data_IF_735422095008
#
_entry.id   IF_735422095008
#
_cell.length_a   1.000
_cell.length_b   1.000
_cell.length_c   1.000
_cell.angle_alpha   90.00
_cell.angle_beta   90.00
_cell.angle_gamma   90.00
#
_symmetry.space_group_name_H-M   'P 1'
#
loop_
_entity.id
_entity.type
_entity.pdbx_description
1 polymer ?
#
# COMPACT_ATOMS: atom_id res chain seq x y z
N UNK A 1 -4.25 -14.19 10.64
CA UNK A 1 -3.03 -14.01 9.62
C UNK A 1 -3.20 -12.75 8.90
N UNK A 2 -1.95 -11.69 9.43
CA UNK A 2 -2.24 -10.33 9.26
C UNK A 2 -0.78 -9.64 8.98
N UNK A 3 -0.87 -9.14 7.60
CA UNK A 3 0.29 -8.33 7.04
C UNK A 3 0.25 -6.97 7.42
N UNK A 4 1.44 -6.62 8.07
CA UNK A 4 1.34 -5.21 8.59
C UNK A 4 2.62 -4.53 8.03
N UNK A 5 2.54 -3.48 7.03
CA UNK A 5 3.60 -2.72 6.10
C UNK A 5 4.30 -1.16 7.10
N UNK A 6 5.21 -1.35 6.98
CA UNK A 6 5.70 0.27 7.20
C UNK A 6 6.78 0.72 6.74
N UNK A 7 6.49 2.06 6.31
CA UNK A 7 7.57 2.61 5.35
C UNK A 7 7.69 4.54 5.76
N UNK A 8 9.10 4.43 5.83
CA UNK A 8 9.09 6.31 5.64
C UNK A 8 9.35 6.86 4.50
N UNK A 9 7.97 7.48 3.89
CA UNK A 9 8.09 8.61 2.72
C UNK A 9 8.86 9.72 2.94
N UNK A 10 9.34 9.93 2.01
CA UNK A 10 10.65 11.04 2.01
C UNK A 10 10.37 12.55 1.26
N UNK A 11 9.30 11.60 0.24
CA UNK A 11 8.55 12.26 -0.76
C UNK A 11 8.11 13.76 -0.92
N UNK A 12 7.51 14.04 -1.81
CA UNK A 12 6.71 15.57 -1.59
C UNK A 12 5.26 15.75 -2.08
N UNK A 13 4.82 14.27 -2.93
CA UNK A 13 3.35 14.17 -3.20
C UNK A 13 2.96 13.36 -3.41
N UNK A 14 2.13 11.98 -2.43
CA UNK A 14 2.17 11.08 -1.91
C UNK A 14 1.49 10.12 -3.25
N UNK A 15 0.12 10.92 -3.26
CA UNK A 15 -0.75 10.37 -4.53
C UNK A 15 -0.13 10.31 -5.77
N UNK A 16 0.59 11.82 -6.58
CA UNK A 16 1.43 11.41 -7.48
C UNK A 16 2.35 10.47 -7.56
N UNK A 17 3.47 10.20 -6.28
CA UNK A 17 4.26 8.95 -6.23
C UNK A 17 3.62 7.44 -6.37
N UNK A 18 2.70 7.72 -5.93
CA UNK A 18 1.66 5.76 -5.99
C UNK A 18 0.84 6.25 -7.19
N UNK A 19 0.38 6.52 -7.99
CA UNK A 19 -0.01 6.51 -9.14
C UNK A 19 0.85 6.28 -9.98
N UNK A 20 2.45 7.20 -9.99
CA UNK A 20 3.58 6.64 -10.66
C UNK A 20 3.57 4.84 -11.01
N UNK A 21 3.75 4.41 -9.41
CA UNK A 21 4.38 3.48 -8.98
C UNK A 21 3.02 2.19 -9.88
N UNK A 22 2.15 2.64 -9.65
CA UNK A 22 0.79 1.93 -9.48
C UNK A 22 0.74 1.67 -11.41
N UNK A 23 1.21 2.77 -12.27
CA UNK A 23 1.29 2.94 -13.69
C UNK A 23 2.59 2.37 -14.40
N UNK A 24 3.64 1.60 -13.47
CA UNK A 24 5.19 0.94 -13.46
C UNK A 24 4.25 -0.61 -14.27
N UNK A 25 4.72 -1.08 -15.46
CA UNK A 25 4.11 -2.76 -16.19
C UNK A 25 5.33 -3.46 -14.98
N UNK A 26 6.29 -3.37 -14.60
CA UNK A 26 7.04 -4.41 -13.67
C UNK A 26 6.45 -4.70 -12.49
N UNK A 27 5.79 -3.68 -11.98
CA UNK A 27 5.31 -2.99 -10.81
C UNK A 27 3.84 -3.77 -10.48
N UNK A 28 3.21 -3.71 -11.98
CA UNK A 28 2.09 -4.41 -11.59
C UNK A 28 2.05 -5.94 -12.37
N UNK A 29 3.01 -6.19 -13.15
CA UNK A 29 3.64 -8.05 -13.18
C UNK A 29 3.88 -8.33 -11.57
N UNK A 30 4.71 -7.80 -10.86
CA UNK A 30 5.27 -8.29 -9.51
C UNK A 30 3.51 -8.21 -8.71
N UNK A 31 2.64 -7.69 -8.75
CA UNK A 31 1.07 -7.77 -8.16
C UNK A 31 0.66 -8.52 -8.74
N UNK A 32 0.88 -9.14 -9.83
CA UNK A 32 -0.13 -10.22 -10.33
C UNK A 32 0.03 -11.71 -9.54
N UNK A 33 1.33 -11.49 -8.86
CA UNK A 33 1.91 -12.77 -8.14
C UNK A 33 1.85 -12.41 -7.12
N UNK A 34 1.76 -11.57 -6.06
CA UNK A 34 1.20 -11.36 -5.24
C UNK A 34 -0.03 -10.78 -4.22
N UNK A 35 -0.86 -10.42 -5.29
CA UNK A 35 -2.54 -10.35 -4.88
C UNK A 35 -3.11 -11.38 -4.75
N UNK A 36 -3.12 -12.50 -5.57
CA UNK A 36 -3.72 -13.62 -5.66
C UNK A 36 -3.23 -14.93 -4.17
N UNK A 37 -1.84 -14.08 -3.53
CA UNK A 37 -1.81 -14.91 -1.76
C UNK A 37 -2.33 -14.03 -0.87
N UNK A 38 -2.38 -12.54 -0.99
CA UNK A 38 -3.46 -11.60 0.11
C UNK A 38 -4.86 -11.54 -0.05
N UNK A 39 -5.24 -11.33 1.11
CA UNK A 39 -6.72 -11.16 1.41
C UNK A 39 -7.21 -10.06 2.19
N UNK A 40 -7.20 -9.17 0.91
CA UNK A 40 -7.22 -7.78 1.47
C UNK A 40 -9.18 -7.63 2.35
N UNK A 41 -8.35 -6.71 3.24
CA UNK A 41 -9.69 -6.68 4.52
C UNK A 41 -11.15 -6.14 3.80
N UNK A 42 -11.86 -6.68 4.61
CA UNK A 42 -13.61 -6.61 3.95
C UNK A 42 -13.91 -5.17 4.58
N UNK A 43 -13.31 -4.08 5.58
CA UNK A 43 -13.25 -2.93 6.35
C UNK A 43 -12.48 -1.80 5.37
N UNK A 44 -11.82 -2.52 4.37
CA UNK A 44 -10.70 -1.50 3.28
C UNK A 44 -11.72 -0.23 3.09
N UNK A 45 -11.44 0.69 3.17
CA UNK A 45 -12.32 1.68 2.26
C UNK A 45 -12.23 1.80 0.62
N UNK A 46 -13.13 2.22 -0.13
CA UNK A 46 -13.22 2.05 -1.28
C UNK A 46 -12.00 2.51 -2.27
N UNK A 47 -11.78 1.59 -3.04
CA UNK A 47 -10.28 1.36 -4.01
C UNK A 47 -8.54 1.37 -3.47
N UNK A 48 -8.75 0.86 -1.61
CA UNK A 48 -7.94 0.56 -1.15
C UNK A 48 -7.55 -0.82 -1.65
N UNK A 49 -6.15 -1.44 -1.12
CA UNK A 49 -5.88 -2.41 -1.41
C UNK A 49 -5.48 -3.02 -0.26
N UNK A 50 -4.13 -2.29 0.62
CA UNK A 50 -4.06 -2.28 1.71
C UNK A 50 -4.85 -1.01 2.57
N UNK A 51 -5.23 -2.05 4.13
CA UNK A 51 -5.93 -0.79 4.41
C UNK A 51 -4.80 0.36 5.04
N UNK A 52 -5.17 1.59 5.06
CA UNK A 52 -4.34 2.11 6.12
C UNK A 52 -4.90 2.69 7.62
N UNK A 53 -3.23 2.72 7.98
CA UNK A 53 -3.66 2.70 9.82
C UNK A 53 -3.34 4.12 10.38
N UNK A 54 -3.86 4.56 11.09
CA UNK A 54 -3.17 5.95 12.03
C UNK A 54 -2.41 5.96 13.14
N UNK A 55 -0.99 6.78 12.73
CA UNK A 55 -0.31 6.50 13.61
C UNK A 55 -0.74 7.19 14.57
N UNK A 56 -0.52 6.38 15.98
CA UNK A 56 -1.27 7.40 17.45
C UNK A 56 -0.07 7.46 17.92
N UNK A 57 1.54 7.27 17.88
CA UNK A 57 1.98 7.10 18.72
C UNK A 57 3.74 7.13 17.89
N UNK A 58 4.70 7.97 18.32
CA UNK A 58 5.63 7.99 17.24
C UNK A 58 7.25 8.49 19.39
N UNK A 59 8.21 7.80 18.59
CA UNK A 59 9.43 9.19 19.25
C UNK A 59 10.76 8.35 18.68
N UNK A 60 11.32 9.40 18.43
CA UNK A 60 12.24 9.07 18.01
C UNK A 60 13.48 8.34 18.53
#
# INVERSE_FOLDING_TARGET
NLLFAYFEYVGTDFDADMAKMAADPETQRWWSFCEPLQRPLESRNEGEWWAEMEEVFHHD
#
